data_IF_428914106961
#
_entry.id   IF_428914106961
#
_cell.length_a   1.000
_cell.length_b   1.000
_cell.length_c   1.000
_cell.angle_alpha   90.00
_cell.angle_beta   90.00
_cell.angle_gamma   90.00
#
_symmetry.space_group_name_H-M   'P 1'
#
loop_
_entity.id
_entity.type
_entity.pdbx_description
1 polymer ?
#
# COMPACT_ATOMS: atom_id res chain seq x y z
N UNK A 1 4.47 33.50 54.25
CA UNK A 1 3.24 33.63 52.73
C UNK A 1 3.02 32.65 51.89
N UNK A 2 2.11 32.58 51.52
CA UNK A 2 1.35 30.93 50.98
C UNK A 2 1.71 30.49 49.66
N UNK A 3 0.99 29.11 48.94
CA UNK A 3 1.43 28.50 48.22
C UNK A 3 1.09 28.65 46.71
N UNK A 4 1.86 27.67 45.60
CA UNK A 4 0.65 26.91 45.12
C UNK A 4 1.19 25.56 44.83
N UNK A 5 0.15 24.60 44.67
CA UNK A 5 0.65 23.27 44.26
C UNK A 5 0.61 23.18 42.44
N UNK A 6 1.07 22.37 41.92
CA UNK A 6 0.86 21.76 40.35
C UNK A 6 -0.54 20.74 40.26
N UNK A 7 -1.48 21.15 40.12
CA UNK A 7 -2.32 21.14 38.75
C UNK A 7 -1.77 20.24 38.39
N UNK A 8 -3.15 19.88 37.23
CA UNK A 8 -3.40 18.32 36.92
C UNK A 8 -2.42 17.81 36.11
N UNK A 9 -2.63 15.99 35.84
CA UNK A 9 -2.11 15.48 34.82
C UNK A 9 -3.23 15.88 33.97
N UNK A 10 -2.72 16.06 32.47
CA UNK A 10 -3.56 16.30 31.58
C UNK A 10 -4.05 14.69 30.65
N UNK A 11 -5.43 14.51 31.04
CA UNK A 11 -5.67 13.66 30.14
C UNK A 11 -4.73 12.92 28.84
N UNK A 12 -4.81 12.15 28.27
CA UNK A 12 -3.97 11.61 26.93
C UNK A 12 -4.79 12.43 25.97
N UNK A 13 -4.20 13.35 24.80
CA UNK A 13 -4.62 13.58 23.38
C UNK A 13 -5.21 12.48 22.73
N UNK A 14 -6.37 12.72 21.72
CA UNK A 14 -6.74 11.78 21.43
C UNK A 14 -5.58 11.17 20.23
N UNK A 15 -5.91 9.98 19.61
CA UNK A 15 -5.02 9.35 19.08
C UNK A 15 -4.99 9.74 17.58
N UNK A 16 -3.41 10.38 16.87
CA UNK A 16 -3.45 10.63 15.92
C UNK A 16 -4.17 9.85 14.99
N UNK A 17 -5.35 10.14 14.23
CA UNK A 17 -5.18 9.87 13.03
C UNK A 17 -4.07 9.68 11.97
N UNK A 18 -4.24 8.69 11.14
CA UNK A 18 -2.80 8.67 10.35
C UNK A 18 -2.38 9.04 9.52
N UNK A 19 -1.41 9.63 9.73
CA UNK A 19 -0.40 10.92 9.40
C UNK A 19 -1.04 10.55 7.90
N UNK A 20 -1.32 11.95 7.31
CA UNK A 20 -1.52 12.52 6.24
C UNK A 20 -0.07 12.35 5.89
N UNK A 21 0.54 11.34 5.38
CA UNK A 21 2.07 10.61 4.41
C UNK A 21 2.36 12.13 3.43
N UNK A 22 3.46 12.45 3.84
CA UNK A 22 4.11 13.78 3.96
C UNK A 22 4.54 14.07 2.74
N UNK A 23 4.07 15.33 2.44
CA UNK A 23 3.82 16.05 1.39
C UNK A 23 5.65 16.42 1.51
N UNK A 24 6.28 15.58 0.64
CA UNK A 24 7.83 15.51 0.26
C UNK A 24 7.93 15.86 -1.43
N UNK A 25 8.29 17.19 -1.71
CA UNK A 25 8.14 17.85 -3.28
C UNK A 25 9.14 16.71 -4.29
N UNK A 26 8.97 15.51 -4.33
CA UNK A 26 9.38 14.72 -5.16
C UNK A 26 8.12 13.69 -5.86
N UNK A 27 8.68 13.93 -7.17
CA UNK A 27 7.55 13.29 -8.20
C UNK A 27 6.59 12.26 -7.62
N UNK A 28 5.21 12.71 -7.18
CA UNK A 28 4.46 11.27 -6.79
C UNK A 28 4.17 10.16 -7.22
N UNK A 29 4.87 9.24 -7.20
CA UNK A 29 4.56 7.92 -7.50
C UNK A 29 3.40 7.21 -7.30
N UNK A 30 3.28 6.20 -7.79
CA UNK A 30 2.01 5.74 -7.43
C UNK A 30 2.21 3.98 -7.99
N UNK A 31 1.75 3.63 -6.91
CA UNK A 31 2.18 1.50 -7.39
C UNK A 31 0.48 1.19 -7.17
N UNK A 32 0.26 0.17 -8.44
CA UNK A 32 -0.64 -0.52 -8.32
C UNK A 32 -0.82 -1.82 -7.41
N UNK A 33 -1.28 -1.65 -6.05
CA UNK A 33 -1.37 -3.12 -5.38
C UNK A 33 -2.39 -3.91 -6.00
N UNK A 34 -1.83 -5.52 -6.51
CA UNK A 34 -3.20 -5.93 -7.46
C UNK A 34 -3.64 -6.90 -6.50
N UNK A 35 -3.29 -7.85 -5.24
CA UNK A 35 -3.60 -8.73 -4.29
C UNK A 35 -2.74 -8.85 -3.40
N UNK A 36 -2.81 -9.91 -2.46
CA UNK A 36 -2.05 -10.13 -1.44
C UNK A 36 -2.35 -11.82 -1.05
N UNK A 37 -1.53 -12.31 -1.28
CA UNK A 37 -1.20 -14.22 -1.17
C UNK A 37 -0.46 -14.41 0.29
N UNK A 38 -1.37 -15.45 0.73
CA UNK A 38 -0.39 -16.13 1.80
C UNK A 38 0.37 -17.19 1.24
N UNK A 39 0.22 -17.45 0.39
CA UNK A 39 0.73 -18.44 -1.01
C UNK A 39 1.68 -17.69 -1.98
N UNK A 40 3.15 -18.59 -1.87
CA UNK A 40 3.82 -18.04 -3.06
C UNK A 40 2.79 -18.21 -4.35
N UNK A 41 3.05 -19.58 -4.60
CA UNK A 41 2.43 -20.11 -5.99
C UNK A 41 1.05 -19.62 -6.47
N UNK A 42 0.38 -18.90 -5.63
CA UNK A 42 -1.07 -17.84 -6.08
C UNK A 42 -0.20 -16.31 -6.67
N UNK A 43 0.95 -15.95 -5.89
CA UNK A 43 1.58 -14.77 -6.29
C UNK A 43 2.48 -14.95 -7.47
N UNK A 44 2.94 -15.82 -7.78
CA UNK A 44 3.69 -16.43 -9.09
C UNK A 44 2.40 -16.36 -10.04
N UNK A 45 1.60 -17.44 -10.23
CA UNK A 45 0.16 -17.23 -10.78
C UNK A 45 -0.13 -15.77 -11.61
N UNK A 46 -0.11 -14.66 -10.54
CA UNK A 46 -0.69 -13.64 -11.56
C UNK A 46 0.27 -13.00 -12.17
N UNK A 47 1.92 -12.93 -10.93
CA UNK A 47 3.05 -12.47 -12.13
C UNK A 47 2.71 -12.62 -12.76
N UNK A 48 2.81 -13.87 -13.60
CA UNK A 48 3.10 -14.33 -14.93
C UNK A 48 1.61 -14.11 -15.52
N UNK A 49 0.90 -13.86 -15.24
CA UNK A 49 -0.24 -13.31 -15.80
C UNK A 49 -0.37 -11.99 -16.19
N UNK A 50 0.04 -11.05 -15.54
CA UNK A 50 0.42 -9.45 -15.59
C UNK A 50 1.83 -9.74 -16.50
N UNK A 51 2.63 -10.34 -16.59
CA UNK A 51 3.80 -10.23 -17.36
C UNK A 51 3.10 -10.75 -18.73
N UNK A 52 2.43 -12.09 -19.06
CA UNK A 52 1.81 -11.97 -20.36
C UNK A 52 0.84 -11.01 -21.18
N UNK A 53 0.63 -9.93 -20.28
CA UNK A 53 -0.34 -8.80 -20.74
C UNK A 53 0.40 -7.95 -20.87
N UNK A 54 1.85 -7.75 -20.78
CA UNK A 54 2.62 -6.49 -21.31
C UNK A 54 3.01 -5.48 -19.81
N UNK A 55 2.61 -6.20 -18.89
CA UNK A 55 2.63 -5.65 -17.12
C UNK A 55 3.37 -6.17 -16.59
N UNK A 56 4.64 -5.30 -15.59
CA UNK A 56 5.59 -5.49 -14.95
C UNK A 56 5.08 -5.73 -13.49
N UNK A 57 4.39 -6.29 -13.16
CA UNK A 57 4.40 -6.53 -11.65
C UNK A 57 5.74 -7.10 -10.38
N UNK A 58 5.48 -6.80 -9.40
CA UNK A 58 6.42 -6.88 -8.87
C UNK A 58 5.97 -7.75 -7.22
N UNK A 59 6.70 -8.55 -6.92
CA UNK A 59 6.32 -9.55 -5.76
C UNK A 59 6.81 -9.36 -4.64
N UNK A 60 6.34 -8.73 -3.77
CA UNK A 60 6.77 -8.23 -2.64
C UNK A 60 6.86 -8.94 -1.49
N UNK A 61 7.62 -9.77 -0.28
CA UNK A 61 7.80 -10.96 0.18
C UNK A 61 7.87 -10.25 1.54
N UNK A 62 6.87 -9.87 2.24
CA UNK A 62 6.62 -9.56 3.81
C UNK A 62 6.40 -10.74 4.87
N UNK A 63 7.35 -10.78 5.63
CA UNK A 63 7.65 -11.90 6.43
C UNK A 63 6.50 -11.27 7.90
N UNK A 64 5.89 -12.09 8.08
CA UNK A 64 4.83 -11.68 9.20
C UNK A 64 4.94 -12.44 10.49
N UNK A 65 4.54 -12.49 11.64
CA UNK A 65 5.18 -13.56 12.84
C UNK A 65 4.33 -14.73 12.75
N UNK A 66 2.97 -14.90 11.97
CA UNK A 66 2.61 -15.93 11.53
C UNK A 66 2.33 -16.73 10.64
N UNK A 67 2.54 -15.61 9.17
CA UNK A 67 2.74 -16.28 8.14
C UNK A 67 3.20 -15.35 6.88
N UNK A 68 4.08 -15.50 5.91
CA UNK A 68 4.98 -14.63 4.48
C UNK A 68 4.00 -13.94 4.16
N UNK A 69 3.44 -12.95 3.88
CA UNK A 69 2.46 -12.66 2.77
C UNK A 69 3.19 -12.17 1.45
N UNK A 70 3.02 -12.65 0.68
CA UNK A 70 3.20 -12.08 -0.89
C UNK A 70 2.31 -11.59 -1.45
N UNK A 71 2.81 -9.73 -1.51
CA UNK A 71 1.78 -8.97 -2.08
C UNK A 71 2.50 -8.55 -3.64
N UNK A 72 1.92 -8.83 -5.02
CA UNK A 72 2.15 -8.92 -6.00
C UNK A 72 1.48 -7.33 -6.10
N UNK A 73 2.52 -6.34 -6.49
CA UNK A 73 1.99 -4.67 -7.36
C UNK A 73 3.04 -4.62 -8.69
N UNK A 74 2.27 -3.47 -9.46
CA UNK A 74 2.76 -2.96 -10.35
C UNK A 74 3.73 -2.28 -9.94
N UNK A 75 5.05 -1.92 -10.88
CA UNK A 75 5.75 -0.75 -11.04
C UNK A 75 5.41 0.11 -10.60
N UNK A 76 6.36 1.50 -10.32
CA UNK A 76 5.67 2.53 -9.40
C UNK A 76 5.41 3.56 -10.89
N UNK A 77 4.45 4.32 -11.04
CA UNK A 77 4.24 4.82 -12.50
C UNK A 77 3.49 6.53 -11.60
N UNK A 78 4.28 7.56 -12.33
CA UNK A 78 3.51 8.42 -12.38
C UNK A 78 2.58 8.78 -12.69
N UNK A 79 1.70 8.03 -13.58
CA UNK A 79 0.47 8.34 -14.44
C UNK A 79 -0.56 7.31 -13.51
N UNK A 80 -1.48 8.20 -12.60
CA UNK A 80 -2.48 7.40 -12.00
C UNK A 80 -3.85 7.09 -12.31
N UNK A 81 -4.02 7.71 -13.73
CA UNK A 81 -5.13 7.51 -14.43
C UNK A 81 -4.91 6.18 -15.35
N UNK A 82 -3.67 6.16 -15.93
CA UNK A 82 -3.77 5.06 -16.62
C UNK A 82 -3.64 3.75 -15.61
N UNK A 83 -3.28 3.56 -14.65
CA UNK A 83 -3.05 2.81 -13.49
C UNK A 83 -4.06 2.56 -13.22
N UNK A 84 -5.05 3.21 -12.81
CA UNK A 84 -6.47 2.93 -12.79
C UNK A 84 -7.55 2.29 -13.49
N UNK A 85 -7.18 3.17 -14.82
CA UNK A 85 -8.34 2.24 -16.32
C UNK A 85 -7.35 0.74 -15.83
N UNK A 86 -6.15 0.62 -15.79
CA UNK A 86 -5.38 -0.85 -15.54
C UNK A 86 -6.03 -1.69 -14.26
N UNK A 87 -6.05 -1.12 -12.71
CA UNK A 87 -6.35 -1.31 -11.89
C UNK A 87 -8.14 -1.91 -12.20
N UNK A 88 -8.78 -1.29 -12.71
CA UNK A 88 -10.16 -1.77 -13.01
C UNK A 88 -10.56 -3.10 -14.40
N UNK A 89 -9.31 -2.81 -15.19
CA UNK A 89 -9.09 -3.85 -15.81
C UNK A 89 -9.01 -5.02 -15.35
N UNK A 90 -8.08 -5.32 -14.52
CA UNK A 90 -7.47 -6.88 -14.02
C UNK A 90 -8.09 -6.91 -12.73
N UNK A 91 -9.03 -6.13 -11.77
CA UNK A 91 -10.08 -6.44 -11.25
C UNK A 91 -11.23 -7.03 -11.41
N UNK A 92 -11.90 -6.57 -12.65
CA UNK A 92 -12.72 -7.41 -13.78
C UNK A 92 -12.42 -8.57 -13.89
N UNK A 93 -11.22 -8.83 -14.83
CA UNK A 93 -10.50 -9.96 -15.16
C UNK A 93 -9.67 -10.89 -14.15
N UNK A 94 -9.95 -10.74 -13.43
CA UNK A 94 -9.04 -11.53 -11.87
C UNK A 94 -9.96 -11.74 -11.05
N UNK A 95 -10.91 -11.13 -10.83
CA UNK A 95 -11.35 -10.56 -9.92
C UNK A 95 -11.05 -10.15 -8.72
N UNK A 96 -9.99 -9.57 -8.45
CA UNK A 96 -9.04 -8.89 -7.57
C UNK A 96 -9.45 -8.11 -6.99
N UNK A 97 -8.58 -7.78 -5.84
CA UNK A 97 -8.72 -6.16 -4.94
C UNK A 97 -7.80 -5.02 -5.46
N UNK A 98 -7.66 -4.80 -6.25
CA UNK A 98 -6.38 -3.81 -6.82
C UNK A 98 -6.89 -2.18 -6.22
N UNK A 99 -5.78 -2.09 -5.85
CA UNK A 99 -5.57 -0.81 -4.74
C UNK A 99 -4.70 0.13 -5.58
N UNK A 100 -4.71 1.41 -5.44
CA UNK A 100 -3.96 2.15 -5.93
C UNK A 100 -3.03 2.90 -4.86
N UNK A 101 -1.74 2.61 -4.54
CA UNK A 101 -1.20 3.45 -3.34
C UNK A 101 -0.08 4.58 -3.60
N UNK A 102 0.03 5.54 -2.94
CA UNK A 102 0.92 6.62 -3.30
C UNK A 102 2.57 5.78 -2.97
N UNK A 103 2.95 5.61 -3.83
CA UNK A 103 4.35 4.93 -3.89
C UNK A 103 5.47 6.13 -2.97
N UNK A 104 5.63 5.97 -1.70
CA UNK A 104 7.07 6.43 -0.95
C UNK A 104 8.22 5.85 -1.29
N UNK A 105 9.27 6.14 -1.89
CA UNK A 105 10.52 5.75 -1.77
C UNK A 105 10.93 5.41 -0.07
#
# INVERSE_FOLDING_TARGET
>A
APAPAPAPAPAPAPAPAPEKAAEQKNEILWVLQLASFGVRDNADALSKELESMGYNPLIEIVKTDKNPIYRVRLQPVADRDKLEKTAKMLSEKLKLSTQILQYQP
#
